data_IF_022575893728
#
_entry.id   IF_022575893728
#
_cell.length_a   1.000
_cell.length_b   1.000
_cell.length_c   1.000
_cell.angle_alpha   90.00
_cell.angle_beta   90.00
_cell.angle_gamma   90.00
#
_symmetry.space_group_name_H-M   'P 1'
#
loop_
_entity.id
_entity.type
_entity.pdbx_description
1 polymer ?
#
# COMPACT_ATOMS: atom_id res chain seq x y z
N UNK A 1 -6.68 7.72 10.45
CA UNK A 1 -5.68 6.73 10.35
C UNK A 1 -4.12 6.80 10.48
N UNK A 2 -3.18 6.90 11.14
CA UNK A 2 -1.45 7.03 11.13
C UNK A 2 -1.14 5.60 10.78
N UNK A 3 0.20 5.72 10.61
CA UNK A 3 0.97 4.45 10.61
C UNK A 3 1.29 3.61 11.34
N UNK A 4 1.44 4.33 12.67
CA UNK A 4 1.73 3.30 13.97
C UNK A 4 0.31 2.58 13.90
N UNK A 5 -0.75 3.72 14.03
CA UNK A 5 -2.17 2.89 13.92
C UNK A 5 -2.39 1.19 13.10
N UNK A 6 -1.90 1.80 11.76
CA UNK A 6 -1.64 0.63 10.63
C UNK A 6 -1.35 -0.66 11.03
N UNK A 7 0.19 -0.50 11.65
CA UNK A 7 1.12 -1.42 12.05
C UNK A 7 0.79 -2.21 13.27
N UNK A 8 0.09 -1.56 14.15
CA UNK A 8 -0.50 -2.01 15.45
C UNK A 8 -1.69 -3.21 15.08
N UNK A 9 -2.62 -2.64 14.20
CA UNK A 9 -3.73 -3.83 13.71
C UNK A 9 -2.90 -4.57 12.64
N UNK A 10 -2.21 -4.80 12.04
CA UNK A 10 -1.29 -6.06 11.14
C UNK A 10 -0.34 -6.81 12.24
N UNK A 11 -0.60 -5.86 13.47
CA UNK A 11 0.94 -7.34 14.50
C UNK A 11 -0.47 -7.96 15.06
N UNK A 12 -1.93 -7.25 15.59
CA UNK A 12 -2.53 -7.06 16.30
C UNK A 12 -3.34 -9.37 15.38
N UNK A 13 -3.14 -8.72 13.81
CA UNK A 13 -3.98 -10.00 12.86
C UNK A 13 -2.37 -10.82 12.77
N UNK A 14 -1.36 -10.40 12.53
CA UNK A 14 -0.35 -11.31 13.12
C UNK A 14 -0.01 -12.46 13.98
N UNK A 15 -0.46 -11.80 14.94
CA UNK A 15 -0.24 -12.51 16.58
C UNK A 15 -1.11 -13.69 16.44
N UNK A 16 -2.73 -13.07 15.83
CA UNK A 16 -3.97 -13.89 15.78
C UNK A 16 -3.25 -15.32 14.56
N UNK A 17 -2.55 -15.07 14.11
CA UNK A 17 -2.59 -16.27 13.19
C UNK A 17 -1.46 -16.29 12.78
N UNK A 18 -0.01 -16.34 14.23
CA UNK A 18 1.13 -16.67 14.32
C UNK A 18 1.78 -17.80 14.00
N UNK A 19 0.68 -19.11 14.28
CA UNK A 19 0.97 -20.53 14.04
C UNK A 19 0.65 -20.95 12.55
N UNK A 20 0.05 -20.37 11.55
CA UNK A 20 0.01 -20.45 10.22
C UNK A 20 0.73 -19.55 9.28
N UNK A 21 0.77 -18.52 9.46
CA UNK A 21 1.70 -17.64 8.73
C UNK A 21 2.93 -17.07 8.86
N UNK A 22 3.71 -16.71 7.47
CA UNK A 22 4.93 -17.04 7.45
C UNK A 22 5.53 -15.47 8.40
N UNK A 23 6.89 -16.01 8.98
CA UNK A 23 7.22 -15.27 10.19
C UNK A 23 7.36 -13.77 10.10
N UNK A 24 7.16 -12.76 10.98
CA UNK A 24 7.78 -11.40 10.47
C UNK A 24 9.28 -10.86 10.81
N UNK A 25 9.54 -11.75 9.44
CA UNK A 25 11.39 -11.82 9.45
C UNK A 25 11.69 -11.35 7.83
N UNK A 26 12.63 -10.92 7.65
CA UNK A 26 12.73 -10.08 6.22
C UNK A 26 12.71 -11.02 5.09
N UNK A 27 12.65 -12.28 5.72
CA UNK A 27 13.37 -13.33 4.34
C UNK A 27 11.67 -13.65 3.79
N UNK A 28 11.15 -13.17 4.27
CA UNK A 28 9.42 -13.45 3.70
C UNK A 28 8.69 -12.49 3.57
N UNK A 29 9.78 -10.83 3.52
CA UNK A 29 8.92 -9.74 2.49
C UNK A 29 8.93 -9.87 1.50
N UNK A 30 9.76 -10.38 0.65
CA UNK A 30 9.53 -10.96 -0.55
C UNK A 30 8.18 -11.19 -1.16
N UNK A 31 7.45 -12.87 -0.25
CA UNK A 31 6.08 -13.05 -0.26
C UNK A 31 5.47 -11.91 -0.25
N UNK A 32 5.25 -11.21 0.87
CA UNK A 32 4.24 -10.00 1.44
C UNK A 32 4.47 -8.81 -0.48
N UNK A 33 5.40 -8.96 -0.88
CA UNK A 33 5.45 -8.03 -1.77
C UNK A 33 4.76 -8.73 -2.93
N UNK A 34 4.84 -9.93 -3.46
CA UNK A 34 3.99 -10.95 -4.54
C UNK A 34 2.56 -11.01 -4.02
N UNK A 35 1.88 -10.85 -2.97
CA UNK A 35 0.97 -10.67 -2.37
C UNK A 35 0.51 -9.37 -2.69
N UNK A 36 1.14 -7.99 -2.18
CA UNK A 36 0.26 -6.78 -2.78
C UNK A 36 0.34 -6.84 -4.22
N UNK A 37 1.07 -7.31 -5.11
CA UNK A 37 1.01 -7.35 -6.32
C UNK A 37 -0.54 -7.84 -6.97
N UNK A 38 -0.51 -8.89 -6.62
CA UNK A 38 -1.86 -9.64 -6.95
C UNK A 38 -3.04 -8.57 -6.23
N UNK A 39 -2.88 -7.68 -5.09
CA UNK A 39 -3.99 -7.04 -4.66
C UNK A 39 -4.18 -6.13 -5.43
N UNK A 40 -3.09 -5.60 -6.54
CA UNK A 40 -2.93 -4.42 -7.28
C UNK A 40 -3.81 -5.23 -8.22
N UNK A 41 -3.28 -5.85 -8.80
CA UNK A 41 -3.65 -7.39 -10.05
C UNK A 41 -5.98 -6.90 -9.42
N UNK A 42 -6.30 -7.28 -8.59
CA UNK A 42 -7.64 -6.98 -8.39
C UNK A 42 -7.98 -5.53 -8.14
N UNK A 43 -7.55 -4.59 -7.88
CA UNK A 43 -8.07 -3.24 -7.97
C UNK A 43 -8.19 -3.14 -9.70
N UNK A 44 -7.15 -3.39 -10.39
CA UNK A 44 -7.27 -3.12 -11.83
C UNK A 44 -8.02 -3.97 -12.47
N UNK A 45 -8.61 -5.02 -12.03
CA UNK A 45 -9.69 -5.78 -12.64
C UNK A 45 -10.92 -5.77 -12.19
N UNK A 46 -11.14 -4.79 -11.62
CA UNK A 46 -12.28 -4.03 -11.23
C UNK A 46 -12.50 -3.01 -12.04
N UNK A 47 -11.45 -1.93 -12.08
CA UNK A 47 -11.60 -0.92 -13.31
C UNK A 47 -11.58 -1.62 -15.00
N UNK A 48 -11.12 -2.61 -15.22
CA UNK A 48 -10.93 -2.99 -16.31
C UNK A 48 -12.50 -3.44 -16.83
N UNK A 49 -13.15 -4.09 -15.49
CA UNK A 49 -14.49 -4.69 -15.25
C UNK A 49 -15.62 -3.58 -16.01
N UNK A 50 -15.47 -2.52 -15.20
CA UNK A 50 -16.61 -1.63 -14.93
C UNK A 50 -16.30 -0.32 -15.11
N UNK A 51 -14.81 0.20 -15.19
CA UNK A 51 -14.15 1.48 -15.46
C UNK A 51 -14.67 1.71 -14.35
N UNK A 52 -13.65 3.47 -14.28
CA UNK A 52 -13.39 4.08 -12.81
C UNK A 52 -14.53 4.89 -12.49
N UNK A 53 -15.26 5.37 -13.51
CA UNK A 53 -16.09 6.05 -13.51
C UNK A 53 -17.13 5.34 -12.08
N UNK A 54 -18.25 3.99 -13.11
CA UNK A 54 -18.91 3.65 -12.34
C UNK A 54 -18.92 3.01 -10.78
N UNK A 55 -17.13 2.55 -10.86
CA UNK A 55 -16.27 2.47 -9.46
C UNK A 55 -16.58 3.53 -8.27
N UNK A 56 -16.30 4.80 -8.83
CA UNK A 56 -16.77 5.94 -8.59
C UNK A 56 -18.05 6.30 -8.01
N UNK A 57 -19.23 5.75 -9.09
CA UNK A 57 -20.76 5.97 -8.93
C UNK A 57 -21.53 4.85 -8.23
N UNK A 58 -21.19 4.03 -8.13
CA UNK A 58 -21.47 2.45 -7.99
C UNK A 58 -20.98 2.56 -6.16
N UNK A 59 -22.27 2.29 -5.40
CA UNK A 59 -22.13 2.16 -3.92
C UNK A 59 -21.63 0.35 -3.86
N UNK A 60 -21.51 -0.40 -4.71
CA UNK A 60 -20.80 -1.81 -4.26
C UNK A 60 -19.82 -1.95 -4.71
N UNK A 61 -19.91 -1.48 -5.82
CA UNK A 61 -18.13 -1.29 -6.67
C UNK A 61 -17.37 0.06 -5.58
N UNK A 62 -17.99 0.83 -5.46
CA UNK A 62 -17.06 1.23 -4.54
C UNK A 62 -16.60 0.73 -3.11
N UNK A 63 -17.66 0.36 -2.90
CA UNK A 63 -16.83 -1.08 -1.56
C UNK A 63 -16.31 -2.06 -1.62
N UNK A 64 -16.48 -2.84 -2.98
CA UNK A 64 -15.10 -3.56 -3.17
C UNK A 64 -13.63 -2.86 -4.01
N UNK A 65 -13.90 -1.68 -4.59
CA UNK A 65 -12.71 -1.18 -4.58
C UNK A 65 -11.75 -1.26 -3.38
N UNK A 66 -12.35 -0.37 -2.37
CA UNK A 66 -11.56 0.45 -0.78
C UNK A 66 -11.94 -1.28 -0.29
N UNK A 67 -12.00 -2.32 -0.38
CA UNK A 67 -11.56 -3.65 0.27
C UNK A 67 -10.27 -3.74 -0.38
N UNK A 68 -10.42 -3.96 -1.45
CA UNK A 68 -9.23 -4.37 -2.28
C UNK A 68 -7.78 -3.72 -2.32
N UNK A 69 -7.84 -2.13 -1.71
CA UNK A 69 -7.06 -0.78 -1.65
C UNK A 69 -6.97 -1.41 -0.13
N UNK A 70 -7.46 -1.59 0.86
CA UNK A 70 -7.81 -1.58 1.75
C UNK A 70 -5.82 -3.05 2.01
N UNK A 71 -6.78 -4.09 1.52
CA UNK A 71 -5.53 -5.07 0.72
C UNK A 71 -4.32 -5.24 0.46
N UNK A 72 -4.03 -4.19 -0.40
CA UNK A 72 -3.00 -3.64 -0.58
C UNK A 72 -2.12 -2.53 0.42
N UNK A 73 -2.99 -2.09 1.51
CA UNK A 73 -2.06 -1.29 2.60
C UNK A 73 -1.68 -2.35 3.67
N UNK A 74 -2.70 -3.23 3.55
CA UNK A 74 -2.21 -4.80 5.31
C UNK A 74 -1.01 -5.57 4.15
N UNK A 75 -0.83 -5.63 3.18
CA UNK A 75 0.68 -6.15 2.82
C UNK A 75 1.53 -5.47 2.21
N UNK A 76 1.20 -4.06 2.12
CA UNK A 76 2.22 -2.69 2.45
C UNK A 76 2.71 -2.61 3.58
N UNK A 77 1.94 -2.60 4.63
CA UNK A 77 2.18 -2.57 6.48
C UNK A 77 2.70 -3.52 6.66
N UNK A 78 3.09 -5.16 5.95
CA UNK A 78 3.00 -6.47 6.22
C UNK A 78 4.20 -6.19 6.07
N UNK A 79 4.98 -5.59 4.92
CA UNK A 79 6.74 -5.62 3.94
C UNK A 79 7.24 -4.42 5.23
N UNK A 80 6.58 -3.46 5.95
CA UNK A 80 7.56 -2.84 6.91
C UNK A 80 7.95 -3.41 7.69
N UNK A 81 7.15 -4.41 8.45
CA UNK A 81 6.86 -4.77 9.46
C UNK A 81 7.94 -6.34 9.65
N UNK A 82 8.19 -6.78 8.37
CA UNK A 82 8.74 -7.63 8.48
C UNK A 82 10.39 -7.52 8.05
N UNK A 83 10.57 -5.98 7.33
CA UNK A 83 11.69 -5.20 7.50
C UNK A 83 12.15 -4.60 8.46
N UNK A 84 11.71 -4.93 9.86
CA UNK A 84 11.75 -4.41 11.04
C UNK A 84 11.65 -2.18 10.72
N UNK A 85 10.70 -2.04 9.68
CA UNK A 85 10.87 -0.61 9.61
C UNK A 85 9.57 0.13 11.10
N UNK A 86 10.12 1.38 11.79
CA UNK A 86 9.41 1.27 12.75
C UNK A 86 8.51 2.62 11.85
N UNK A 87 7.36 3.38 12.52
CA UNK A 87 6.48 4.09 12.27
C UNK A 87 6.62 5.40 11.91
N UNK A 88 8.44 5.53 12.56
CA UNK A 88 8.42 7.09 12.78
C UNK A 88 9.95 6.99 11.77
N UNK A 89 10.73 6.09 11.55
CA UNK A 89 11.30 6.06 10.35
C UNK A 89 10.42 6.14 9.15
N UNK A 90 9.24 5.16 8.63
CA UNK A 90 8.32 5.69 7.13
C UNK A 90 7.35 6.85 7.42
N UNK A 91 7.38 7.60 8.96
CA UNK A 91 6.78 8.29 8.89
C UNK A 91 8.14 10.16 8.47
N UNK A 92 9.32 9.68 8.68
CA UNK A 92 10.24 10.93 8.45
C UNK A 92 10.36 10.26 7.02
N UNK A 93 10.37 9.36 6.22
CA UNK A 93 10.56 9.46 5.64
C UNK A 93 9.15 10.01 3.95
N UNK A 94 8.70 9.39 4.16
CA UNK A 94 6.97 9.81 3.66
C UNK A 94 6.96 11.98 3.69
N UNK A 95 7.23 11.81 4.68
CA UNK A 95 7.57 13.60 5.00
C UNK A 95 8.32 14.42 4.37
N UNK A 96 9.29 13.66 4.29
CA UNK A 96 10.69 14.34 3.39
C UNK A 96 10.43 14.11 1.94
N UNK A 97 9.96 13.16 1.10
CA UNK A 97 9.61 12.92 0.14
C UNK A 97 8.25 13.86 -0.44
N UNK A 98 7.29 13.75 0.32
CA UNK A 98 6.00 15.03 0.47
C UNK A 98 6.73 16.68 0.51
N UNK A 99 7.75 16.92 1.23
CA UNK A 99 8.46 18.31 1.27
C UNK A 99 9.22 18.47 -0.26
N UNK A 100 9.72 17.94 -0.47
CA UNK A 100 10.53 17.48 -1.64
C UNK A 100 9.57 17.76 -3.24
N UNK A 101 8.68 16.80 -2.58
CA UNK A 101 7.32 16.83 -4.24
C UNK A 101 6.77 18.34 -3.95
N UNK A 102 6.31 19.29 -2.63
CA UNK A 102 5.79 20.55 -3.07
C UNK A 102 6.62 21.36 -3.75
N UNK A 103 7.94 21.58 -3.46
CA UNK A 103 9.11 22.44 -3.71
C UNK A 103 9.42 22.00 -4.95
N UNK A 104 8.52 20.77 -5.72
CA UNK A 104 9.04 20.43 -6.97
C UNK A 104 8.27 21.21 -8.46
N UNK A 105 9.03 21.90 -9.29
CA UNK A 105 8.09 21.69 -10.51
C UNK A 105 8.35 20.81 -11.90
N UNK A 106 6.98 20.46 -11.24
CA UNK A 106 6.59 18.79 -12.56
C UNK A 106 6.99 19.46 -13.90
N UNK A 107 5.95 20.55 -13.77
CA UNK A 107 6.41 21.08 -15.67
C UNK A 107 7.39 21.10 -16.31
N UNK A 108 8.15 21.83 -15.44
CA UNK A 108 9.91 21.80 -16.25
C UNK A 108 10.36 20.25 -16.33
N UNK A 109 10.32 19.42 -15.57
CA UNK A 109 11.11 18.12 -15.63
C UNK A 109 10.30 17.36 -16.52
N UNK A 110 8.71 17.22 -17.32
CA UNK A 110 8.26 16.60 -17.99
C UNK A 110 8.89 16.95 -19.63
N UNK A 111 9.61 18.72 -19.93
CA UNK A 111 9.99 18.83 -21.12
C UNK A 111 11.14 18.60 -20.99
N UNK A 112 11.97 17.65 -19.93
CA UNK A 112 13.62 16.74 -20.30
C UNK A 112 13.43 15.51 -20.14
N UNK A 113 11.96 15.33 -20.39
CA UNK A 113 11.84 13.77 -20.37
C UNK A 113 11.40 12.95 -21.66
N UNK A 114 11.20 13.91 -22.06
CA UNK A 114 10.78 13.38 -24.29
C UNK A 114 12.07 14.02 -24.88
N UNK A 115 12.90 13.15 -25.50
CA UNK A 115 13.68 13.43 -26.64
C UNK A 115 13.54 14.11 -27.40
#
# INVERSE_FOLDING_TARGET
MDIETLMRMQRELYEKHRDTWDPLQPEYARNSLLWLVEEVGEVVAIFKKRGERETAQNPQLREAFLTEMSDVLMYFTDVLLRMGVSSEEFAAAYGKKHARNMGRDYSGEYEHFLP
#
